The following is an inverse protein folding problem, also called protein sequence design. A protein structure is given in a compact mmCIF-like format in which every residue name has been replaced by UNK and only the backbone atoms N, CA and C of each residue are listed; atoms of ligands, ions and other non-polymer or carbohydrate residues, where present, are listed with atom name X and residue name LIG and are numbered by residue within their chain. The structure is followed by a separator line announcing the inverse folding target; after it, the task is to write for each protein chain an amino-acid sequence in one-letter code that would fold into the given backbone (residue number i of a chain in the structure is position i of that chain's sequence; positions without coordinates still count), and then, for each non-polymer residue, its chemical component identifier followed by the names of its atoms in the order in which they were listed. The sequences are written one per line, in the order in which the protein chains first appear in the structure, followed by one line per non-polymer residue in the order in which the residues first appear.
data_IF_044584253580
#
_entry.id   IF_044584253580
#
_cell.length_a   1.000
_cell.length_b   1.000
_cell.length_c   1.000
_cell.angle_alpha   90.00
_cell.angle_beta   90.00
_cell.angle_gamma   90.00
#
_symmetry.space_group_name_H-M   'P 1'
#
loop_
_entity.id
_entity.type
_entity.pdbx_description
1 polymer ?
#
# COMPACT_ATOMS: atom_id res chain seq x y z
N UNK A 1 11.71 -21.81 -5.58
CA UNK A 1 11.17 -20.45 -5.25
C UNK A 1 11.26 -19.35 -5.80
N UNK A 2 10.76 -19.16 -6.89
CA UNK A 2 11.25 -17.84 -7.44
C UNK A 2 11.18 -16.74 -7.37
N UNK A 3 12.42 -15.45 -6.75
CA UNK A 3 12.16 -14.90 -6.22
C UNK A 3 11.63 -13.63 -6.67
N UNK A 4 10.84 -13.09 -5.82
CA UNK A 4 10.06 -11.77 -6.46
C UNK A 4 10.04 -10.48 -5.83
N UNK A 5 11.02 -9.59 -6.97
CA UNK A 5 11.42 -8.07 -6.81
C UNK A 5 10.72 -6.95 -6.91
N UNK A 6 10.77 -6.22 -6.14
CA UNK A 6 9.45 -4.96 -6.00
C UNK A 6 10.12 -3.88 -5.24
N UNK A 7 9.28 -2.93 -5.39
CA UNK A 7 9.96 -1.40 -4.15
C UNK A 7 9.10 -0.91 -3.64
N UNK A 8 9.22 0.03 -2.84
CA UNK A 8 8.34 0.90 -1.82
C UNK A 8 8.28 2.17 -3.10
N UNK A 9 6.61 2.03 -2.87
CA UNK A 9 5.78 3.99 -3.57
C UNK A 9 6.02 4.10 -2.44
N UNK A 10 6.99 5.57 -2.50
CA UNK A 10 6.60 6.67 -1.56
C UNK A 10 6.39 7.96 -2.21
N UNK A 11 7.01 8.33 -3.10
CA UNK A 11 7.19 9.66 -3.63
C UNK A 11 6.03 10.31 -4.49
N UNK A 12 5.03 8.79 -5.25
CA UNK A 12 4.34 8.99 -6.16
C UNK A 12 3.27 8.17 -6.09
N UNK A 13 2.09 8.67 -6.86
CA UNK A 13 0.72 7.91 -7.18
C UNK A 13 1.17 6.40 -7.23
N UNK A 14 0.88 5.44 -6.95
CA UNK A 14 1.30 3.77 -7.20
C UNK A 14 0.38 3.56 -8.72
N UNK A 15 -0.19 4.43 -8.76
CA UNK A 15 -0.87 4.33 -10.47
C UNK A 15 0.19 4.69 -11.60
N UNK A 16 1.09 5.62 -11.72
CA UNK A 16 2.36 5.87 -12.13
C UNK A 16 3.52 5.03 -11.96
N UNK A 17 3.35 4.37 -11.37
CA UNK A 17 4.57 3.27 -10.90
C UNK A 17 4.53 2.31 -11.58
N UNK A 18 3.02 1.31 -12.10
CA UNK A 18 2.95 0.19 -13.00
C UNK A 18 3.99 0.09 -13.81
N UNK A 19 3.73 1.22 -15.02
CA UNK A 19 4.51 1.25 -16.16
C UNK A 19 6.23 1.01 -16.19
N UNK A 20 6.29 1.51 -14.96
CA UNK A 20 8.14 1.26 -14.48
C UNK A 20 8.33 -0.24 -13.59
N UNK A 21 7.62 -0.77 -12.90
CA UNK A 21 7.34 -2.22 -12.66
C UNK A 21 7.93 -2.80 -14.05
N UNK A 22 6.99 -2.43 -14.38
CA UNK A 22 7.05 -3.66 -16.09
C UNK A 22 7.59 -3.71 -16.61
N UNK A 23 8.52 -2.59 -16.97
CA UNK A 23 9.79 -2.13 -17.79
C UNK A 23 11.02 -3.14 -17.27
N UNK A 24 11.04 -2.87 -15.97
CA UNK A 24 12.13 -3.47 -15.24
C UNK A 24 11.96 -4.53 -14.57
N UNK A 25 10.70 -5.71 -14.74
CA UNK A 25 10.68 -6.94 -14.40
C UNK A 25 10.00 -7.13 -13.12
N UNK A 26 9.72 -5.73 -12.62
CA UNK A 26 9.71 -5.72 -10.92
C UNK A 26 8.09 -6.38 -11.68
N UNK A 27 7.84 -7.41 -10.26
CA UNK A 27 6.52 -8.06 -9.81
C UNK A 27 5.81 -7.47 -8.88
N UNK A 28 6.47 -6.58 -7.55
CA UNK A 28 5.32 -6.23 -6.78
C UNK A 28 5.68 -4.77 -6.43
N UNK A 29 4.55 -4.08 -5.81
CA UNK A 29 4.62 -2.88 -5.91
C UNK A 29 4.38 -2.62 -4.29
N UNK A 30 5.00 -1.95 -3.35
CA UNK A 30 4.74 -1.83 -1.79
C UNK A 30 4.13 -0.49 -1.67
N UNK A 31 2.75 -0.02 -0.99
CA UNK A 31 2.27 1.69 -1.00
C UNK A 31 2.69 2.26 0.65
N UNK A 32 3.60 2.96 0.28
CA UNK A 32 3.53 3.96 1.66
C UNK A 32 2.92 4.67 2.29
N UNK A 33 1.91 4.33 3.13
CA UNK A 33 0.64 4.94 3.51
C UNK A 33 1.13 6.41 4.42
N UNK A 34 2.28 6.72 4.49
CA UNK A 34 2.98 8.07 5.54
C UNK A 34 2.82 9.49 4.75
N UNK A 35 2.50 9.00 3.02
CA UNK A 35 2.23 10.31 2.22
C UNK A 35 0.85 10.51 2.11
N UNK A 36 0.70 12.31 2.65
CA UNK A 36 -0.91 12.20 1.80
C UNK A 36 -1.53 12.02 0.64
N UNK A 37 -1.07 11.73 -0.32
CA UNK A 37 -1.31 10.70 -1.47
C UNK A 37 -2.00 9.66 -1.66
N UNK A 38 -1.55 9.04 -0.69
CA UNK A 38 -1.83 7.39 -0.13
C UNK A 38 -2.02 7.00 0.86
N UNK A 39 -2.66 8.26 1.67
CA UNK A 39 -3.11 8.12 3.32
C UNK A 39 -4.64 7.26 2.92
N UNK A 40 -4.53 6.06 4.00
CA UNK A 40 -5.73 5.01 3.69
C UNK A 40 -7.12 6.04 3.43
N UNK A 41 -7.37 6.76 3.99
CA UNK A 41 -8.82 7.38 3.14
C UNK A 41 -8.90 8.12 1.97
N UNK A 42 -7.63 7.73 1.31
CA UNK A 42 -7.42 8.60 0.00
C UNK A 42 -7.87 7.17 -1.28
N UNK A 43 -8.13 6.24 -0.32
CA UNK A 43 -8.68 5.08 -0.93
C UNK A 43 -10.18 4.44 -1.12
N UNK A 44 -10.69 5.30 -1.99
CA UNK A 44 -12.30 5.31 -2.16
C UNK A 44 -12.44 3.77 -3.37
N UNK A 45 -13.43 2.98 -3.40
CA UNK A 45 -14.06 2.19 -4.22
C UNK A 45 -13.58 2.66 -5.34
N UNK A 46 -13.51 3.50 -5.84
CA UNK A 46 -12.96 4.06 -7.70
C UNK A 46 -11.57 4.00 -7.50
N UNK A 47 -11.00 4.56 -6.57
CA UNK A 47 -9.29 4.35 -6.67
C UNK A 47 -8.84 2.71 -6.44
N UNK A 48 -9.83 1.95 -5.41
CA UNK A 48 -9.54 0.56 -5.15
C UNK A 48 -10.19 0.31 -6.75
N UNK A 49 -10.71 0.02 -6.93
CA UNK A 49 -11.05 -0.67 -8.27
C UNK A 49 -10.04 -0.30 -9.72
N UNK A 50 -9.41 0.75 -9.62
CA UNK A 50 -8.75 1.18 -11.03
C UNK A 50 -7.44 0.52 -10.42
N UNK A 51 -6.96 0.60 -8.86
CA UNK A 51 -5.76 0.06 -8.75
C UNK A 51 -6.02 -1.83 -8.93
N UNK A 52 -6.82 -2.40 -8.71
CA UNK A 52 -6.86 -3.69 -9.34
C UNK A 52 -6.94 -4.05 -10.43
N UNK A 53 -7.76 -3.30 -11.42
CA UNK A 53 -7.48 -2.91 -12.89
C UNK A 53 -5.88 -3.49 -13.32
N UNK A 54 -4.99 -2.11 -12.99
CA UNK A 54 -4.33 -1.74 -12.77
C UNK A 54 -3.25 -3.50 -12.80
N UNK A 55 -3.76 -3.76 -11.53
CA UNK A 55 -2.20 -5.02 -10.92
C UNK A 55 -2.92 -5.92 -11.89
N UNK A 56 -4.26 -6.87 -11.82
CA UNK A 56 -4.40 -7.58 -13.07
C UNK A 56 -3.53 -7.37 -14.42
N UNK A 57 -4.04 -5.87 -14.69
CA UNK A 57 -3.04 -5.86 -16.21
C UNK A 57 -1.60 -5.60 -16.77
N UNK A 58 -1.07 -5.22 -15.28
CA UNK A 58 0.39 -5.64 -15.96
C UNK A 58 0.76 -7.03 -14.78
N UNK A 59 0.22 -7.67 -14.35
CA UNK A 59 0.65 -8.95 -13.20
C UNK A 59 1.49 -8.45 -12.36
N UNK A 60 0.84 -7.28 -11.96
CA UNK A 60 2.30 -6.72 -10.75
C UNK A 60 0.92 -6.67 -9.29
N UNK A 61 1.23 -7.48 -8.22
CA UNK A 61 0.86 -7.56 -6.91
C UNK A 61 1.00 -6.30 -6.43
N UNK A 62 0.06 -5.98 -5.33
CA UNK A 62 -0.05 -4.80 -4.18
C UNK A 62 0.19 -5.12 -2.72
N UNK A 63 0.62 -4.15 -2.36
CA UNK A 63 0.54 -4.40 -0.34
C UNK A 63 0.83 -3.05 -0.30
N UNK A 64 0.39 -2.68 1.30
CA UNK A 64 0.39 -1.68 1.90
C UNK A 64 1.37 -1.46 3.16
N UNK A 65 1.95 -0.62 3.29
CA UNK A 65 3.09 0.08 4.12
C UNK A 65 2.29 0.95 4.83
N UNK A 66 2.01 -0.33 6.34
CA UNK A 66 1.37 0.73 7.36
C UNK A 66 2.42 1.81 7.95
N UNK A 67 1.88 3.57 8.87
CA UNK A 67 3.05 4.20 8.78
C UNK A 67 3.72 3.28 9.84
N UNK A 68 5.18 4.17 10.40
CA UNK A 68 5.88 3.67 11.48
C UNK A 68 5.28 4.06 12.47
N UNK A 69 4.51 4.69 12.56
CA UNK A 69 3.66 5.22 13.97
C UNK A 69 2.79 4.53 14.49
N UNK A 70 1.88 3.26 14.01
CA UNK A 70 1.70 2.50 14.11
C UNK A 70 1.53 1.57 14.85
N UNK A 71 1.44 1.11 16.52
CA UNK A 71 1.72 0.18 17.35
C UNK A 71 0.81 -0.40 17.71
N UNK A 72 0.19 -2.27 17.38
CA UNK A 72 -1.16 -2.46 17.67
C UNK A 72 -0.50 -3.10 19.15
N UNK A 73 0.36 -3.01 19.42
CA UNK A 73 0.94 -3.93 20.61
C UNK A 73 1.03 -2.47 21.89
N UNK A 74 0.43 -0.66 21.47
CA UNK A 74 1.15 -0.13 22.42
C UNK A 74 0.49 -0.49 23.74
N UNK A 75 1.00 0.25 24.98
CA UNK A 75 0.72 0.06 26.16
C UNK A 75 -0.34 0.65 26.89
N UNK A 76 -0.64 1.76 25.93
CA UNK A 76 -1.88 2.63 27.01
C UNK A 76 -2.87 2.37 25.67
N UNK A 77 -3.95 1.65 26.67
CA UNK A 77 -4.85 1.10 25.77
C UNK A 77 -5.62 2.50 24.33
N UNK A 78 -6.02 3.27 25.15
CA UNK A 78 -6.86 4.14 24.03
C UNK A 78 -6.06 4.53 22.64
N UNK A 79 -4.63 4.74 22.88
CA UNK A 79 -3.69 4.75 21.22
C UNK A 79 -3.66 3.17 20.69
N UNK A 80 -3.70 2.46 21.70
CA UNK A 80 -4.03 1.18 20.84
C UNK A 80 -5.04 0.60 20.11
N UNK A 81 -5.93 0.90 20.73
CA UNK A 81 -7.50 0.78 19.98
C UNK A 81 -7.68 1.35 18.78
N UNK A 82 -6.70 2.88 19.02
CA UNK A 82 -7.27 3.51 17.80
C UNK A 82 -6.27 2.83 16.52
N UNK A 83 -4.73 2.20 17.08
CA UNK A 83 -3.75 1.63 15.94
C UNK A 83 -4.36 0.71 15.32
N UNK A 84 -5.36 -0.06 16.18
CA UNK A 84 -6.16 -1.52 15.77
C UNK A 84 -7.16 -1.36 14.86
N UNK A 85 -7.81 0.22 15.02
CA UNK A 85 -8.92 0.66 13.90
C UNK A 85 -8.25 1.07 12.81
N UNK A 86 -7.27 1.92 12.95
CA UNK A 86 -6.49 2.11 11.46
C UNK A 86 -6.05 0.48 10.74
N UNK A 87 -5.54 0.14 11.43
CA UNK A 87 -5.01 -1.51 10.82
C UNK A 87 -6.40 -2.27 10.18
N UNK A 88 -7.49 -2.20 10.73
CA UNK A 88 -8.83 -2.79 10.16
C UNK A 88 -9.35 -1.75 8.73
N UNK A 89 -8.81 -0.39 8.85
CA UNK A 89 -9.25 -0.35 7.72
C UNK A 89 -8.01 -0.57 6.53
N UNK A 90 -6.87 -1.19 6.63
CA UNK A 90 -6.04 -1.21 5.99
C UNK A 90 -6.00 -3.07 5.06
N UNK A 91 -7.31 -3.79 5.39
CA UNK A 91 -7.57 -5.04 5.31
C UNK A 91 -9.09 -5.35 4.49
#
# INVERSE_FOLDING_TARGET
MDLVFGFDVVRKSVEECFGYAAEYGLAHLEIDLIRGHSFIETFDAERINKLRGLSEQFGISLSLHTPFTINPSDKIPTIRDANIAYLKRCV
#
